data_IF_842729260307
#
_entry.id   IF_842729260307
#
_cell.length_a   1.000
_cell.length_b   1.000
_cell.length_c   1.000
_cell.angle_alpha   90.00
_cell.angle_beta   90.00
_cell.angle_gamma   90.00
#
_symmetry.space_group_name_H-M   'P 1'
#
loop_
_entity.id
_entity.type
_entity.pdbx_description
1 polymer ?
#
# COMPACT_ATOMS: atom_id res chain seq x y z
N UNK A 1 -4.96 0.19 -1.00
CA UNK A 1 -5.93 0.71 1.00
C UNK A 1 -7.14 1.54 0.37
N UNK A 2 -8.11 0.47 1.73
CA UNK A 2 -9.36 0.55 1.86
C UNK A 2 -10.00 1.92 2.32
N UNK A 3 -9.20 2.97 3.41
CA UNK A 3 -9.07 3.81 3.81
C UNK A 3 -9.48 4.77 2.92
N UNK A 4 -8.67 5.02 2.39
CA UNK A 4 -7.93 6.07 1.31
C UNK A 4 -7.73 5.36 -0.23
N UNK A 5 -9.22 4.98 -0.33
CA UNK A 5 -8.23 4.81 -2.34
C UNK A 5 -8.60 5.64 -2.84
N UNK A 6 -8.37 5.36 -4.48
CA UNK A 6 -8.23 6.32 -5.40
C UNK A 6 -9.02 5.33 -6.09
N UNK A 7 -9.79 6.76 -7.36
CA UNK A 7 -11.12 6.29 -8.44
C UNK A 7 -12.01 5.34 -7.80
N UNK A 8 -12.43 5.76 -6.33
CA UNK A 8 -13.75 4.38 -5.66
C UNK A 8 -13.33 5.33 -4.54
N UNK A 9 -15.11 5.21 -4.11
CA UNK A 9 -15.31 5.43 -2.74
C UNK A 9 -14.64 4.62 -1.64
N UNK A 10 -14.68 5.26 -0.04
CA UNK A 10 -13.93 4.33 0.30
C UNK A 10 -14.58 2.59 0.92
N UNK A 11 -13.58 1.76 1.47
CA UNK A 11 -13.68 0.58 1.72
C UNK A 11 -14.02 -0.79 -0.05
N UNK A 12 -13.21 0.19 -0.41
CA UNK A 12 -13.41 -0.45 -1.90
C UNK A 12 -11.81 -0.87 -2.40
N UNK A 13 -11.76 -1.80 -2.91
CA UNK A 13 -10.56 -2.16 -3.62
C UNK A 13 -10.39 -2.59 -5.33
N UNK A 14 -9.81 -2.31 -6.05
CA UNK A 14 -9.90 -1.83 -7.80
C UNK A 14 -8.57 -1.88 -8.01
N UNK A 15 -8.69 -2.55 -9.40
CA UNK A 15 -7.71 -2.44 -10.46
C UNK A 15 -8.31 -1.52 -11.89
N UNK A 16 -7.37 -0.45 -11.75
CA UNK A 16 -7.57 0.92 -12.91
C UNK A 16 -6.70 0.94 -13.30
N UNK A 17 -6.67 1.15 -15.07
CA UNK A 17 -6.15 1.40 -16.44
C UNK A 17 -6.05 2.91 -16.27
N UNK A 18 -4.95 3.51 -16.25
CA UNK A 18 -4.65 5.11 -16.04
C UNK A 18 -3.83 5.44 -17.02
N UNK A 19 -4.59 5.76 -18.31
CA UNK A 19 -4.13 6.37 -19.65
C UNK A 19 -3.80 7.85 -19.54
N UNK A 20 -3.96 8.94 -18.43
CA UNK A 20 -3.25 10.14 -18.60
C UNK A 20 -2.91 10.34 -17.20
N UNK A 21 -2.44 11.52 -17.23
CA UNK A 21 -2.01 11.99 -15.66
C UNK A 21 -2.89 12.00 -14.73
N UNK A 22 -2.63 11.94 -13.48
CA UNK A 22 -3.70 12.55 -12.45
C UNK A 22 -3.50 14.04 -12.16
N UNK A 23 -4.43 14.86 -11.97
CA UNK A 23 -3.92 15.70 -11.34
C UNK A 23 -5.29 16.71 -10.24
N UNK A 24 -5.08 16.49 -9.01
CA UNK A 24 -5.76 16.43 -7.98
C UNK A 24 -5.68 15.76 -7.18
N UNK A 25 -6.46 15.76 -5.81
CA UNK A 25 -6.88 15.23 -4.77
C UNK A 25 -7.36 14.12 -5.00
N UNK A 26 -7.59 12.72 -4.45
CA UNK A 26 -8.44 11.48 -4.58
C UNK A 26 -9.91 12.04 -4.93
N UNK A 27 -10.44 12.87 -4.14
CA UNK A 27 -11.48 12.92 -4.69
C UNK A 27 -11.99 13.88 -5.92
N UNK A 28 -11.11 14.42 -6.19
CA UNK A 28 -11.30 15.13 -7.68
C UNK A 28 -11.49 13.66 -8.67
N UNK A 29 -11.53 12.72 -8.45
CA UNK A 29 -11.28 11.64 -9.82
C UNK A 29 -12.20 10.34 -9.73
N UNK A 30 -13.13 10.77 -8.49
CA UNK A 30 -13.89 9.28 -8.07
C UNK A 30 -14.89 8.75 -8.99
N UNK A 31 -15.17 10.07 -10.25
CA UNK A 31 -16.30 9.70 -11.07
C UNK A 31 -15.62 10.12 -12.26
N UNK A 32 -14.37 9.72 -12.57
CA UNK A 32 -13.85 10.46 -13.44
C UNK A 32 -14.06 9.43 -14.27
N UNK A 33 -14.38 9.46 -15.60
CA UNK A 33 -14.21 8.85 -17.31
C UNK A 33 -12.65 8.55 -18.05
N UNK A 34 -11.65 9.07 -16.99
CA UNK A 34 -10.58 8.98 -17.68
C UNK A 34 -9.67 8.13 -17.33
N UNK A 35 -10.21 7.05 -16.54
CA UNK A 35 -9.88 5.99 -16.05
C UNK A 35 -10.19 4.59 -15.96
N UNK A 36 -9.85 3.46 -16.70
CA UNK A 36 -11.54 2.61 -17.22
C UNK A 36 -10.91 1.52 -15.52
N UNK A 37 -11.81 1.09 -14.75
CA UNK A 37 -12.09 0.11 -13.90
C UNK A 37 -12.08 -1.24 -14.13
N UNK A 38 -11.13 -2.16 -14.05
CA UNK A 38 -10.80 -3.64 -14.86
C UNK A 38 -11.70 -4.01 -13.97
N UNK A 39 -11.59 -4.11 -12.44
CA UNK A 39 -12.47 -4.93 -11.67
C UNK A 39 -12.24 -3.99 -10.17
N UNK A 40 -13.33 -4.18 -9.59
CA UNK A 40 -13.03 -3.66 -8.29
C UNK A 40 -14.64 -4.40 -7.10
N UNK A 41 -13.97 -4.73 -5.92
CA UNK A 41 -14.70 -5.32 -4.84
C UNK A 41 -15.35 -4.29 -3.57
N UNK A 42 -16.34 -4.71 -2.94
CA UNK A 42 -16.59 -3.76 -1.71
C UNK A 42 -16.01 -4.52 -0.83
N UNK A 43 -15.30 -3.94 0.43
CA UNK A 43 -15.08 -4.99 1.43
C UNK A 43 -15.82 -5.25 2.52
N UNK A 44 -16.75 -4.04 2.53
CA UNK A 44 -17.51 -3.97 3.53
C UNK A 44 -17.30 -3.04 4.75
N UNK A 45 -16.13 -2.97 4.87
CA UNK A 45 -15.10 -1.83 6.19
C UNK A 45 -14.32 -0.55 5.46
N UNK A 46 -13.52 0.28 6.24
CA UNK A 46 -13.05 0.98 5.97
C UNK A 46 -11.39 0.52 7.08
N UNK A 47 -11.36 -0.14 7.15
CA UNK A 47 -10.24 -0.34 8.36
C UNK A 47 -10.33 -2.48 7.78
N UNK A 48 -8.93 -2.57 7.53
CA UNK A 48 -8.81 -4.05 7.15
C UNK A 48 -8.88 -5.32 8.62
N UNK A 49 -8.77 -4.36 9.64
CA UNK A 49 -8.69 -4.91 10.86
C UNK A 49 -9.55 -6.07 11.27
N UNK A 50 -11.43 -5.06 10.52
CA UNK A 50 -12.71 -5.04 10.37
C UNK A 50 -12.95 -7.09 10.37
N UNK A 51 -12.45 -7.30 8.71
CA UNK A 51 -12.10 -8.84 8.94
C UNK A 51 -11.02 -8.91 7.58
N UNK A 52 -9.62 -8.60 8.05
CA UNK A 52 -8.59 -9.31 7.83
C UNK A 52 -8.59 -10.47 6.74
N UNK A 53 -9.38 -11.71 7.08
CA UNK A 53 -9.56 -12.55 5.95
C UNK A 53 -10.16 -12.37 4.50
N UNK A 54 -11.39 -11.85 4.60
CA UNK A 54 -12.25 -10.68 3.49
C UNK A 54 -11.43 -9.83 2.86
N UNK A 55 -10.63 -9.25 3.86
CA UNK A 55 -9.76 -8.23 2.67
C UNK A 55 -8.70 -8.93 2.05
N UNK A 56 -8.16 -10.25 2.41
CA UNK A 56 -6.74 -10.51 1.49
C UNK A 56 -7.14 -11.14 1.11
N UNK A 57 -9.09 -12.40 0.38
CA UNK A 57 -9.99 -12.15 -0.75
C UNK A 57 -10.40 -11.64 -1.84
N UNK A 58 -10.90 -10.38 -1.41
CA UNK A 58 -10.94 -9.34 -1.70
C UNK A 58 -9.68 -8.32 -2.77
N UNK A 59 -8.51 -8.61 -2.17
CA UNK A 59 -7.42 -8.47 -2.65
C UNK A 59 -6.71 -9.40 -3.83
N UNK A 60 -7.16 -10.78 -3.26
CA UNK A 60 -7.19 -11.48 -4.53
C UNK A 60 -7.80 -11.84 -5.67
N UNK A 61 -9.24 -11.42 -5.56
CA UNK A 61 -10.07 -11.71 -6.51
C UNK A 61 -9.43 -10.46 -7.48
N UNK A 62 -9.53 -8.87 -6.89
CA UNK A 62 -8.97 -7.99 -7.73
C UNK A 62 -7.39 -8.26 -8.91
N UNK A 63 -6.51 -9.11 -7.79
CA UNK A 63 -5.38 -9.03 -8.51
C UNK A 63 -5.39 -10.36 -9.67
N UNK A 64 -6.05 -11.09 -9.70
CA UNK A 64 -6.57 -12.29 -10.40
C UNK A 64 -7.13 -11.42 -11.36
N UNK A 65 -7.62 -10.30 -11.92
CA UNK A 65 -7.64 -9.57 -12.49
C UNK A 65 -6.41 -8.87 -13.90
N UNK A 66 -5.71 -8.89 -12.77
CA UNK A 66 -4.19 -8.26 -13.74
C UNK A 66 -3.63 -9.40 -14.18
N UNK A 67 -3.66 -10.79 -13.53
CA UNK A 67 -3.02 -11.80 -14.16
C UNK A 67 -3.51 -12.15 -14.93
N UNK A 68 -4.76 -11.99 -15.69
CA UNK A 68 -5.48 -12.62 -16.82
C UNK A 68 -5.71 -11.33 -17.59
N UNK A 69 -4.79 -10.19 -17.29
CA UNK A 69 -4.94 -9.50 -18.27
C UNK A 69 -3.99 -9.90 -19.48
N UNK A 70 -4.46 -9.61 -20.90
CA UNK A 70 -3.79 -9.93 -22.06
C UNK A 70 -2.15 -9.41 -22.24
N UNK A 71 -1.10 -9.73 -23.10
CA UNK A 71 0.09 -9.73 -22.82
C UNK A 71 0.50 -8.45 -24.15
N UNK A 72 1.10 -7.57 -24.31
CA UNK A 72 1.91 -7.10 -23.16
C UNK A 72 0.90 -6.61 -21.74
N UNK A 73 1.46 -6.83 -20.65
CA UNK A 73 0.88 -6.13 -19.86
C UNK A 73 1.43 -4.75 -18.56
N UNK A 74 0.56 -3.80 -18.48
CA UNK A 74 1.38 -2.82 -18.42
C UNK A 74 2.17 -2.45 -17.09
N UNK A 75 2.44 -1.70 -16.44
CA UNK A 75 3.19 -1.77 -15.37
C UNK A 75 2.29 -1.59 -14.15
N UNK A 76 2.08 -2.58 -13.20
CA UNK A 76 1.38 -2.71 -11.68
C UNK A 76 1.39 -2.16 -10.62
N UNK A 77 1.36 -0.55 -10.98
CA UNK A 77 1.36 0.36 -8.99
C UNK A 77 0.13 -0.45 -8.64
N UNK A 78 0.91 -0.48 -7.20
CA UNK A 78 -0.15 -1.19 -5.88
C UNK A 78 0.09 -0.06 -4.47
N UNK A 79 -0.92 0.06 -4.53
CA UNK A 79 -1.07 1.32 -3.26
C UNK A 79 -1.25 0.50 -2.04
N UNK A 80 -0.14 0.30 -1.00
CA UNK A 80 -0.71 0.00 0.01
C UNK A 80 -0.96 0.76 1.08
N UNK A 81 -1.83 -0.40 2.12
CA UNK A 81 -2.57 1.25 3.81
C UNK A 81 -0.76 0.65 4.36
N UNK A 82 -1.24 2.56 4.81
CA UNK A 82 -0.24 2.70 5.70
C UNK A 82 -0.09 2.28 7.03
N UNK A 83 -0.70 1.07 7.05
CA UNK A 83 -0.33 0.49 8.75
C UNK A 83 1.26 -0.21 8.81
N UNK A 84 2.09 -0.22 9.24
CA UNK A 84 3.46 -0.72 8.85
C UNK A 84 4.12 -1.38 10.55
N UNK A 85 2.60 -1.71 11.34
CA UNK A 85 2.80 -2.29 12.33
C UNK A 85 2.09 -3.72 12.90
N UNK A 86 2.13 -4.63 13.61
CA UNK A 86 1.08 -5.58 14.09
C UNK A 86 0.62 -6.32 13.19
N UNK A 87 -0.92 -6.55 13.38
CA UNK A 87 -1.66 -6.87 11.93
C UNK A 87 -1.31 -6.39 10.64
N UNK A 88 -1.01 -4.97 10.66
CA UNK A 88 -1.02 -3.99 9.34
C UNK A 88 0.62 -4.70 8.72
N UNK A 89 1.28 -4.90 9.45
CA UNK A 89 2.53 -5.38 8.54
C UNK A 89 2.40 -7.09 8.44
N UNK A 90 1.68 -7.89 9.15
CA UNK A 90 1.14 -9.05 8.87
C UNK A 90 0.02 -9.14 7.36
N UNK A 91 -0.55 -8.18 7.13
CA UNK A 91 -1.33 -8.33 6.46
C UNK A 91 -0.58 -7.38 5.08
N UNK A 92 0.41 -6.54 5.01
CA UNK A 92 1.16 -6.31 4.17
C UNK A 92 2.13 -6.95 3.90
N UNK A 93 2.54 -8.26 4.36
CA UNK A 93 3.48 -9.33 3.92
C UNK A 93 2.38 -10.17 3.15
N UNK A 94 1.71 -10.40 3.35
CA UNK A 94 0.63 -11.30 2.94
C UNK A 94 0.00 -10.61 1.63
N UNK A 95 0.14 -9.09 1.29
CA UNK A 95 -0.29 -8.88 0.15
C UNK A 95 1.10 -8.88 -0.98
N UNK A 96 2.51 -8.66 -0.18
CA UNK A 96 3.46 -9.15 -1.17
C UNK A 96 3.96 -10.39 -1.30
N UNK A 97 3.18 -11.56 -0.37
CA UNK A 97 3.72 -12.89 -0.96
C UNK A 97 2.75 -13.11 -1.87
N UNK A 98 1.18 -12.60 -2.17
CA UNK A 98 -0.01 -12.62 -3.15
C UNK A 98 1.15 -11.95 -4.55
N UNK A 99 1.47 -10.87 -4.33
CA UNK A 99 1.44 -10.10 -5.59
C UNK A 99 2.56 -10.41 -6.17
N UNK A 100 3.83 -10.43 -5.11
CA UNK A 100 5.35 -10.80 -6.15
C UNK A 100 5.77 -9.61 -6.36
N UNK A 101 5.65 -8.01 -5.97
CA UNK A 101 6.20 -7.40 -6.72
C UNK A 101 7.46 -7.19 -7.02
N UNK A 102 8.18 -7.33 -8.29
CA UNK A 102 9.82 -6.49 -8.91
C UNK A 102 10.27 -5.97 -7.99
N UNK A 103 9.46 -4.39 -7.83
CA UNK A 103 10.13 -3.67 -6.41
C UNK A 103 9.15 -2.93 -5.16
N UNK A 104 10.19 -2.74 -4.58
CA UNK A 104 9.28 -2.61 -3.28
C UNK A 104 9.60 -1.01 -2.77
N UNK A 105 8.85 -0.16 -3.04
CA UNK A 105 9.62 1.25 -2.81
C UNK A 105 8.72 1.46 -0.96
N UNK A 106 9.86 1.98 -0.05
CA UNK A 106 9.47 2.26 0.90
C UNK A 106 9.88 4.10 1.15
N UNK A 107 8.35 4.91 1.09
CA UNK A 107 8.95 6.01 1.78
C UNK A 107 9.02 6.04 3.17
N UNK A 108 9.82 7.19 3.84
CA UNK A 108 10.65 7.20 5.28
C UNK A 108 10.42 8.90 5.36
N UNK A 109 10.03 9.23 6.58
CA UNK A 109 10.50 10.85 7.12
C UNK A 109 11.71 10.34 8.48
N UNK A 110 12.14 10.95 8.16
CA UNK A 110 13.72 11.16 8.75
C UNK A 110 13.43 12.23 10.35
N UNK A 111 14.33 11.62 10.96
CA UNK A 111 13.88 11.90 12.50
C UNK A 111 12.98 11.77 13.27
N UNK A 112 11.91 10.94 12.55
CA UNK A 112 10.83 10.32 13.65
C UNK A 112 11.60 9.81 14.26
N UNK A 113 11.96 9.81 15.99
CA UNK A 113 12.32 9.76 17.10
C UNK A 113 11.52 8.75 17.77
N UNK A 114 10.38 8.10 17.04
CA UNK A 114 9.56 6.93 17.91
C UNK A 114 10.45 5.96 17.52
N UNK A 115 10.81 4.99 18.95
CA UNK A 115 11.56 3.97 19.24
C UNK A 115 10.36 2.41 18.25
N UNK A 116 9.06 3.29 17.18
CA UNK A 116 8.52 2.14 17.19
C UNK A 116 8.73 2.24 14.99
N UNK A 117 9.45 3.14 14.37
CA UNK A 117 9.75 3.02 13.02
C UNK A 117 10.81 2.38 13.01
N UNK A 118 11.08 1.09 13.20
CA UNK A 118 11.62 0.08 12.82
C UNK A 118 11.36 -0.89 11.38
N UNK A 119 11.37 0.01 10.36
CA UNK A 119 10.99 -0.47 9.00
C UNK A 119 11.49 -1.41 9.24
N UNK A 120 10.29 -2.82 8.97
CA UNK A 120 10.39 -3.97 9.01
C UNK A 120 11.55 -4.37 7.38
N UNK A 121 12.91 -4.76 7.40
CA UNK A 121 13.99 -5.10 6.74
C UNK A 121 12.62 -5.98 5.36
N UNK A 122 12.44 -5.40 4.58
CA UNK A 122 11.84 -6.12 3.41
C UNK A 122 12.77 -7.13 2.57
N UNK A 123 13.51 -6.92 2.53
CA UNK A 123 14.41 -8.05 1.69
C UNK A 123 13.97 -9.04 1.44
N UNK A 124 14.33 -9.74 0.36
CA UNK A 124 13.89 -11.36 0.11
C UNK A 124 14.23 -12.10 0.95
N UNK A 125 15.67 -12.10 1.71
CA UNK A 125 15.92 -12.85 2.62
C UNK A 125 15.15 -12.57 4.32
N UNK A 126 14.73 -11.79 4.16
CA UNK A 126 14.17 -11.63 6.02
C UNK A 126 12.62 -11.55 5.39
N UNK A 127 12.26 -11.75 4.53
CA UNK A 127 10.93 -11.54 3.90
C UNK A 127 10.51 -13.36 4.50
N UNK A 128 11.08 -14.18 4.18
CA UNK A 128 10.91 -15.77 4.46
C UNK A 128 11.34 -16.13 5.96
N UNK A 129 11.59 -15.23 6.65
CA UNK A 129 11.90 -15.39 8.14
C UNK A 129 10.35 -15.39 8.95
N UNK A 130 9.85 -13.98 8.55
CA UNK A 130 8.71 -13.55 8.92
C UNK A 130 7.85 -14.31 8.70
N UNK A 131 6.81 -14.86 10.38
CA UNK A 131 5.43 -15.53 10.30
C UNK A 131 4.16 -14.66 9.89
N UNK A 132 3.66 -14.87 8.89
CA UNK A 132 2.64 -14.59 8.21
C UNK A 132 1.20 -15.02 8.58
N UNK A 133 0.12 -14.67 8.28
CA UNK A 133 -1.10 -14.76 8.69
C UNK A 133 -1.88 -16.24 8.45
N UNK A 134 -1.44 -16.50 7.11
CA UNK A 134 -1.66 -17.66 6.46
C UNK A 134 -1.32 -18.54 5.47
N UNK A 135 0.05 -17.70 4.74
CA UNK A 135 0.32 -18.14 3.61
C UNK A 135 2.16 -18.59 3.86
N UNK A 136 2.13 -19.55 4.31
CA UNK A 136 3.87 -20.02 3.91
C UNK A 136 3.87 -20.01 2.94
N UNK A 137 4.42 -19.02 1.70
CA UNK A 137 4.71 -19.48 0.55
C UNK A 137 5.47 -20.80 0.27
N UNK A 138 4.26 -21.41 -0.33
CA UNK A 138 5.05 -23.13 -0.36
C UNK A 138 5.45 -23.38 -1.79
N UNK A 139 5.30 -22.55 -2.44
CA UNK A 139 5.89 -22.26 -3.68
C UNK A 139 7.64 -22.32 -3.67
N UNK A 140 8.32 -23.19 -4.38
CA UNK A 140 9.94 -23.20 -4.17
C UNK A 140 10.52 -22.36 -4.70
N UNK A 141 9.60 -21.53 -5.73
CA UNK A 141 9.74 -19.89 -6.15
C UNK A 141 10.77 -18.94 -5.24
N UNK A 142 12.06 -19.04 -5.48
CA UNK A 142 12.80 -17.37 -4.80
C UNK A 142 11.97 -16.43 -5.83
N UNK A 143 11.07 -15.48 -5.13
CA UNK A 143 10.48 -14.41 -5.30
C UNK A 143 11.79 -13.32 -4.53
N UNK A 144 12.55 -12.40 -5.81
CA UNK A 144 13.52 -11.66 -5.75
C UNK A 144 12.97 -10.35 -5.73
N UNK A 145 12.56 -9.51 -5.21
CA UNK A 145 12.07 -8.15 -5.65
C UNK A 145 13.44 -7.17 -4.39
N UNK A 146 13.30 -5.96 -5.32
CA UNK A 146 14.37 -5.08 -5.03
C UNK A 146 13.70 -4.18 -3.81
N UNK A 147 14.28 -4.02 -3.13
CA UNK A 147 13.84 -2.62 -2.00
C UNK A 147 14.81 -1.49 -1.74
N UNK A 148 13.82 -0.89 -2.56
CA UNK A 148 14.28 0.86 -1.89
C UNK A 148 13.69 1.57 -1.59
N UNK A 149 14.39 2.08 -0.35
CA UNK A 149 14.59 3.53 0.81
C UNK A 149 14.36 4.69 0.02
N UNK A 150 13.58 5.47 -0.14
CA UNK A 150 13.37 6.87 -0.20
C UNK A 150 13.17 7.13 0.93
N UNK A 151 14.18 8.20 1.05
CA UNK A 151 14.06 9.00 2.49
C UNK A 151 13.11 10.64 2.14
N UNK A 152 12.07 10.98 2.51
CA UNK A 152 11.82 12.59 2.47
C UNK A 152 12.84 13.67 3.17
N UNK A 153 13.10 14.43 2.25
CA UNK A 153 13.53 15.46 2.61
C UNK A 153 12.97 16.81 3.64
N UNK A 154 11.46 16.54 3.94
CA UNK A 154 10.91 16.99 4.94
C UNK A 154 11.53 17.58 6.34
N UNK A 155 11.48 18.56 6.82
CA UNK A 155 12.28 19.06 7.85
C UNK A 155 10.65 18.52 9.09
N UNK A 156 10.79 17.71 10.20
CA UNK A 156 9.54 18.16 11.38
C UNK A 156 9.06 19.04 11.39
N UNK A 157 8.26 19.29 11.48
CA UNK A 157 7.56 20.64 12.10
C UNK A 157 8.08 21.04 13.22
N UNK A 158 8.94 20.49 13.98
CA UNK A 158 9.26 21.13 15.73
C UNK A 158 10.22 21.81 15.98
N UNK A 159 11.38 22.23 14.54
CA UNK A 159 12.04 23.21 15.02
C UNK A 159 11.89 24.55 14.45
N UNK A 160 10.39 25.06 14.34
CA UNK A 160 10.42 26.58 14.38
C UNK A 160 8.84 27.16 14.55
N UNK A 161 8.42 27.11 15.83
CA UNK A 161 7.56 28.70 15.97
C UNK A 161 5.79 28.19 15.95
N UNK A 162 5.10 28.50 16.72
CA UNK A 162 3.97 28.48 17.20
C UNK A 162 3.03 27.22 17.70
N UNK A 163 3.18 26.60 18.68
CA UNK A 163 2.03 25.73 19.43
C UNK A 163 0.31 26.10 19.12
N UNK A 164 0.01 26.99 18.14
CA UNK A 164 -1.12 26.91 18.17
C UNK A 164 -1.67 26.04 16.85
N UNK A 165 -3.06 25.16 18.26
CA UNK A 165 -3.30 23.63 17.55
C UNK A 165 -4.29 23.90 16.14
N UNK A 166 -4.59 24.82 15.62
CA UNK A 166 -5.29 25.10 14.34
C UNK A 166 -4.22 25.02 13.45
N UNK A 167 -2.65 24.91 13.87
CA UNK A 167 -1.88 24.31 12.39
C UNK A 167 -1.41 23.00 12.62
N UNK A 168 -2.17 22.44 13.62
CA UNK A 168 -1.60 20.79 13.56
C UNK A 168 -2.44 20.24 12.36
N UNK A 169 -2.65 20.45 11.29
CA UNK A 169 -3.63 20.28 9.67
C UNK A 169 -2.48 18.84 9.53
N UNK A 170 -1.67 18.23 9.58
CA UNK A 170 -0.82 17.34 9.27
C UNK A 170 -1.68 16.12 9.73
N UNK A 171 -2.27 14.95 8.90
CA UNK A 171 -2.54 13.97 9.74
C UNK A 171 -1.14 13.50 10.35
N UNK A 172 -1.88 12.89 11.94
CA UNK A 172 -0.90 12.58 13.17
C UNK A 172 -0.07 11.45 12.91
N UNK A 173 -0.40 10.90 11.91
CA UNK A 173 -0.34 9.27 12.12
C UNK A 173 1.23 9.04 10.61
N UNK A 174 1.82 8.08 11.35
CA UNK A 174 3.39 7.77 10.60
C UNK A 174 3.02 6.64 9.45
N UNK A 175 2.72 7.36 8.48
CA UNK A 175 2.15 6.37 7.03
C UNK A 175 3.69 6.93 6.58
N UNK A 176 4.33 5.18 6.43
CA UNK A 176 5.72 4.93 5.97
C UNK A 176 4.64 4.12 4.28
N UNK A 177 4.41 5.17 3.49
CA UNK A 177 3.58 4.68 2.33
C UNK A 177 4.33 3.32 1.19
N UNK A 178 4.14 2.53 1.04
CA UNK A 178 4.60 1.65 0.48
C UNK A 178 4.30 1.24 -1.45
N UNK A 179 4.68 1.68 -2.07
CA UNK A 179 4.72 0.98 -3.02
C UNK A 179 5.24 0.08 -3.82
N UNK A 180 4.54 -1.36 -4.32
CA UNK A 180 4.56 -2.18 -5.01
C UNK A 180 4.78 -2.16 -6.74
N UNK A 181 5.46 -2.30 -7.33
CA UNK A 181 6.01 -2.18 -8.87
C UNK A 181 6.27 -3.56 -9.20
N UNK A 182 5.52 -3.41 -11.01
CA UNK A 182 6.23 -4.62 -11.93
C UNK A 182 6.38 -3.93 -13.02
#
# INVERSE_FOLDING_TARGET
DIGQPEFTPNGMISLCLVNLPLFGPPYTHILTTNVNIVRRCFVGCISPSDDPSFYLKCLDFVYNAYVNLPEPKPILLVNTMGWMQGLGLTLLLEQILLIKPDLIIQLRLPGSSNSRTTTPDLSGGSLRTMDTWNSRDISNETFCHDAILVESFIKPYHENSVSDPRYYLGPPDHRDLMMLTY
#
